data_IF_111584186082
#
_entry.id   IF_111584186082
#
_cell.length_a   1.000
_cell.length_b   1.000
_cell.length_c   1.000
_cell.angle_alpha   90.00
_cell.angle_beta   90.00
_cell.angle_gamma   90.00
#
_symmetry.space_group_name_H-M   'P 1'
#
loop_
_entity.id
_entity.type
_entity.pdbx_description
1 polymer ?
#
# COMPACT_ATOMS: atom_id res chain seq x y z
N UNK A 1 -5.16 5.05 -4.30
CA UNK A 1 -3.47 4.45 -4.38
C UNK A 1 -3.69 3.92 -2.79
N UNK A 2 -3.07 2.83 -2.05
CA UNK A 2 -2.88 2.12 -0.84
C UNK A 2 -1.81 1.73 -0.30
N UNK A 3 -0.47 2.88 -0.51
CA UNK A 3 0.48 2.70 -0.26
C UNK A 3 0.75 2.95 1.33
N UNK A 4 -0.10 3.80 2.39
CA UNK A 4 -0.11 4.07 3.55
C UNK A 4 -1.36 3.77 4.29
N UNK A 5 -1.33 3.97 5.10
CA UNK A 5 -2.82 3.51 6.12
C UNK A 5 -3.58 5.04 6.12
N UNK A 6 -4.79 4.62 5.47
CA UNK A 6 -5.78 6.29 5.45
C UNK A 6 -5.92 6.33 7.03
N UNK A 7 -6.07 7.59 7.43
CA UNK A 7 -6.71 7.49 8.46
C UNK A 7 -7.95 8.17 8.35
N UNK A 8 -9.19 7.02 9.51
CA UNK A 8 -10.40 7.35 9.41
C UNK A 8 -10.88 7.84 10.41
N UNK A 9 -10.50 8.59 11.32
CA UNK A 9 -11.10 8.57 12.89
C UNK A 9 -12.47 9.77 12.72
N UNK A 10 -12.48 10.56 12.15
CA UNK A 10 -13.74 11.61 12.09
C UNK A 10 -14.97 11.00 10.34
N UNK A 11 -14.45 10.00 9.27
CA UNK A 11 -14.76 9.74 8.32
C UNK A 11 -16.21 9.23 8.49
N UNK A 12 -16.47 8.42 9.06
CA UNK A 12 -17.36 7.60 9.71
C UNK A 12 -18.74 8.49 10.48
N UNK A 13 -18.15 9.08 11.38
CA UNK A 13 -18.95 10.16 11.80
C UNK A 13 -19.62 11.40 10.77
N UNK A 14 -18.57 11.77 9.62
CA UNK A 14 -19.65 12.21 8.75
C UNK A 14 -20.27 11.88 7.70
N UNK A 15 -19.83 10.31 7.60
CA UNK A 15 -20.41 9.87 6.16
C UNK A 15 -21.80 9.69 7.17
N UNK A 16 -22.21 9.38 8.50
CA UNK A 16 -23.46 9.01 8.77
C UNK A 16 -24.62 10.27 8.77
N UNK A 17 -23.38 11.70 9.07
CA UNK A 17 -24.04 13.25 8.96
C UNK A 17 -24.51 13.29 7.90
N UNK A 18 -24.25 13.05 6.64
CA UNK A 18 -24.41 12.96 5.57
C UNK A 18 -25.24 12.03 4.88
N UNK A 19 -25.42 10.94 5.42
CA UNK A 19 -26.59 10.15 5.01
C UNK A 19 -28.10 10.69 5.57
N UNK A 20 -28.14 11.98 6.31
CA UNK A 20 -29.41 12.37 6.55
C UNK A 20 -29.94 13.53 5.46
N UNK A 21 -28.70 13.62 4.75
CA UNK A 21 -28.88 14.81 3.91
C UNK A 21 -29.06 14.81 2.80
N UNK A 22 -28.09 13.38 1.85
CA UNK A 22 -27.43 13.22 0.65
C UNK A 22 -27.19 11.90 0.50
N UNK A 23 -27.56 11.19 -0.82
CA UNK A 23 -26.24 10.39 -1.57
C UNK A 23 -25.22 10.10 -1.39
N UNK A 24 -24.56 9.41 -0.13
CA UNK A 24 -23.20 9.26 0.13
C UNK A 24 -22.20 8.04 -0.76
N UNK A 25 -21.09 8.12 -1.60
CA UNK A 25 -20.45 7.16 -1.71
C UNK A 25 -18.90 7.04 -0.90
N UNK A 26 -19.07 6.05 -0.14
CA UNK A 26 -17.99 6.11 0.24
C UNK A 26 -16.83 4.57 -0.18
N UNK A 27 -15.56 5.31 -0.41
CA UNK A 27 -14.38 4.00 -1.02
C UNK A 27 -13.58 3.86 0.14
N UNK A 28 -13.29 2.67 -0.02
CA UNK A 28 -12.05 2.40 1.08
C UNK A 28 -11.41 1.19 0.78
N UNK A 29 -10.39 0.67 1.62
CA UNK A 29 -10.05 -0.85 1.85
C UNK A 29 -11.40 -1.50 2.03
N UNK A 30 -11.46 -2.94 2.19
CA UNK A 30 -12.74 -3.63 2.26
C UNK A 30 -12.97 -3.49 3.95
N UNK A 31 -11.62 -3.84 5.14
CA UNK A 31 -11.56 -3.42 6.48
C UNK A 31 -12.44 -1.86 7.05
N UNK A 32 -12.50 -1.06 6.04
CA UNK A 32 -12.79 -0.28 6.42
C UNK A 32 -14.23 0.16 6.07
N UNK A 33 -14.71 -0.34 4.64
CA UNK A 33 -16.04 -0.45 4.37
C UNK A 33 -16.55 -1.14 5.51
N UNK A 34 -15.94 -2.43 5.38
CA UNK A 34 -16.50 -3.20 7.21
C UNK A 34 -16.83 -2.72 8.13
N UNK A 35 -15.98 -1.77 9.03
CA UNK A 35 -15.59 -0.92 9.72
C UNK A 35 -16.84 -0.02 9.74
N UNK A 36 -16.97 0.83 8.55
CA UNK A 36 -18.19 1.88 8.60
C UNK A 36 -19.32 1.09 8.95
N UNK A 37 -19.41 0.02 8.19
CA UNK A 37 -20.98 -0.36 8.30
C UNK A 37 -21.07 -1.01 9.78
N UNK A 38 -20.22 -1.66 10.01
CA UNK A 38 -20.14 -2.24 11.69
C UNK A 38 -20.91 -0.73 12.62
N UNK A 39 -20.35 0.20 12.04
CA UNK A 39 -20.40 1.65 13.27
C UNK A 39 -21.77 2.06 12.61
N UNK A 40 -22.38 2.25 11.47
CA UNK A 40 -23.49 2.71 11.34
C UNK A 40 -24.50 1.59 11.86
N UNK A 41 -24.41 0.17 12.40
CA UNK A 41 -25.32 -0.62 12.82
C UNK A 41 -26.87 -0.63 11.91
N UNK A 42 -26.77 -0.26 10.66
CA UNK A 42 -27.99 -0.58 9.73
C UNK A 42 -27.79 -0.43 8.10
N UNK A 43 -28.03 -1.13 7.03
CA UNK A 43 -28.11 -0.61 6.08
C UNK A 43 -29.06 0.91 5.86
N UNK A 44 -28.39 2.00 4.78
CA UNK A 44 -28.72 2.77 4.15
C UNK A 44 -29.42 2.37 2.68
N UNK A 45 -30.19 2.62 2.57
CA UNK A 45 -30.63 2.54 0.68
C UNK A 45 -30.08 3.92 0.30
N UNK A 46 -29.36 5.18 0.34
CA UNK A 46 -28.56 6.02 0.08
C UNK A 46 -27.12 6.09 0.44
N UNK A 47 -26.33 4.84 0.97
CA UNK A 47 -25.49 4.73 0.96
C UNK A 47 -24.38 3.59 -0.26
N UNK A 48 -23.84 4.28 -1.13
CA UNK A 48 -22.78 2.99 -1.69
C UNK A 48 -22.07 3.11 -1.45
N UNK A 49 -21.16 2.04 -1.28
CA UNK A 49 -20.05 1.44 -0.70
C UNK A 49 -18.94 1.14 -2.05
N UNK A 50 -18.02 1.51 -1.79
CA UNK A 50 -16.61 0.89 -2.84
C UNK A 50 -15.61 0.16 -2.11
N UNK A 51 -15.38 -0.95 -2.13
CA UNK A 51 -14.13 -1.69 -1.81
C UNK A 51 -12.88 -1.53 -2.98
N UNK A 52 -11.76 -1.24 -2.59
CA UNK A 52 -10.63 -1.46 -3.74
C UNK A 52 -9.62 -3.02 -3.56
N UNK A 53 -9.48 -3.65 -3.87
CA UNK A 53 -8.67 -4.56 -3.63
C UNK A 53 -7.42 -4.53 -2.95
N UNK A 54 -7.22 -5.31 -1.71
CA UNK A 54 -5.76 -4.61 -0.82
C UNK A 54 -4.72 -5.85 -0.61
N UNK A 55 -4.03 -5.94 -0.96
CA UNK A 55 -2.66 -6.30 -0.60
C UNK A 55 -2.38 -6.33 0.86
N UNK A 56 -2.23 -4.83 1.55
CA UNK A 56 -1.96 -4.79 3.00
C UNK A 56 -1.18 -3.30 3.13
N UNK A 57 -1.05 -2.94 4.44
CA UNK A 57 -0.45 -1.49 4.29
C UNK A 57 0.28 -1.51 5.15
N UNK A 58 1.47 -1.30 5.16
CA UNK A 58 2.35 -0.56 5.57
C UNK A 58 2.45 -0.05 7.04
N UNK A 59 3.74 -0.56 7.67
CA UNK A 59 3.50 0.44 8.96
C UNK A 59 3.88 1.91 8.66
N UNK A 60 2.81 2.87 8.87
CA UNK A 60 3.36 4.01 8.96
C UNK A 60 4.15 4.71 9.93
N UNK A 61 4.76 4.13 10.53
CA UNK A 61 6.37 4.46 11.55
C UNK A 61 7.78 4.57 10.59
N UNK A 62 7.37 3.02 9.74
CA UNK A 62 8.34 2.73 8.84
C UNK A 62 8.56 3.67 7.40
N UNK A 63 6.98 4.16 7.16
CA UNK A 63 6.62 5.09 5.90
C UNK A 63 7.63 6.63 6.46
N UNK A 64 7.52 6.87 7.75
CA UNK A 64 7.64 8.21 7.88
C UNK A 64 9.06 7.92 8.54
N UNK A 65 9.89 6.76 8.89
CA UNK A 65 11.21 7.03 8.90
C UNK A 65 11.79 7.51 7.48
N UNK A 66 11.25 6.49 6.33
CA UNK A 66 11.58 6.74 4.69
C UNK A 66 11.74 7.71 4.22
N UNK A 67 10.44 8.76 4.68
CA UNK A 67 10.67 10.40 4.35
C UNK A 67 11.36 10.84 4.97
N UNK A 68 11.34 10.84 6.32
CA UNK A 68 12.42 11.43 6.88
C UNK A 68 13.90 11.57 6.48
N UNK A 69 14.21 10.36 5.83
CA UNK A 69 15.63 10.14 5.68
C UNK A 69 15.79 10.95 4.32
N UNK A 70 14.72 10.58 3.16
CA UNK A 70 14.47 11.29 2.07
C UNK A 70 14.86 12.85 2.31
N UNK A 71 13.99 13.29 3.26
CA UNK A 71 13.91 14.64 3.62
C UNK A 71 15.13 15.49 3.79
N UNK A 72 15.92 14.63 5.09
CA UNK A 72 17.02 15.10 5.56
C UNK A 72 18.19 15.06 4.47
N UNK A 73 18.22 14.23 3.52
CA UNK A 73 18.98 14.03 2.11
C UNK A 73 18.70 15.42 1.54
N UNK A 74 17.57 15.86 1.23
CA UNK A 74 17.78 17.15 0.04
C UNK A 74 17.38 18.45 0.74
N UNK A 75 17.94 18.29 2.08
CA UNK A 75 17.61 19.72 3.34
C UNK A 75 16.51 20.03 2.83
N UNK A 76 15.85 19.44 3.58
CA UNK A 76 14.17 19.61 3.17
C UNK A 76 13.26 19.39 4.32
N UNK A 77 12.26 20.18 4.49
CA UNK A 77 11.10 19.68 5.75
C UNK A 77 9.69 19.06 5.21
N UNK A 78 9.14 18.49 6.44
CA UNK A 78 7.62 18.22 5.58
C UNK A 78 6.51 19.32 5.40
N UNK A 79 6.74 20.27 6.06
CA UNK A 79 6.05 21.54 5.28
C UNK A 79 6.28 21.84 4.14
N UNK A 80 7.57 21.57 3.43
CA UNK A 80 7.50 21.88 2.00
C UNK A 80 7.08 21.09 1.11
N UNK A 81 6.79 19.98 1.53
CA UNK A 81 6.34 19.15 0.47
C UNK A 81 5.04 19.43 0.16
N UNK A 82 4.20 19.18 -1.00
CA UNK A 82 2.81 19.37 -1.20
C UNK A 82 2.10 17.88 -1.92
N UNK A 83 2.86 16.80 -2.48
CA UNK A 83 2.55 15.42 -2.87
C UNK A 83 3.33 14.50 -2.98
N UNK A 84 2.71 13.41 -2.51
CA UNK A 84 3.96 12.22 -2.64
C UNK A 84 3.43 10.96 -3.58
N UNK A 85 3.61 10.88 -4.93
CA UNK A 85 3.09 10.12 -5.79
C UNK A 85 4.08 8.87 -5.79
N UNK A 86 3.23 7.45 -5.34
CA UNK A 86 3.80 6.21 -5.47
C UNK A 86 4.19 5.50 -6.42
N UNK A 87 3.27 5.55 -7.31
CA UNK A 87 3.18 5.04 -8.89
C UNK A 87 2.55 6.35 -9.90
N UNK A 88 3.37 7.50 -10.24
CA UNK A 88 3.40 8.18 -11.23
C UNK A 88 3.92 7.79 -12.36
N UNK A 89 3.65 7.78 -13.52
CA UNK A 89 3.66 7.22 -14.99
C UNK A 89 4.64 8.24 -15.91
N UNK A 90 5.89 7.97 -16.05
CA UNK A 90 6.38 9.13 -17.40
C UNK A 90 7.78 8.19 -18.00
N UNK A 91 7.46 8.10 -19.37
CA UNK A 91 8.12 7.28 -20.63
C UNK A 91 7.62 6.32 -20.54
N UNK A 92 6.31 5.91 -20.27
CA UNK A 92 5.86 4.21 -19.57
C UNK A 92 6.30 3.86 -18.85
N UNK A 93 6.95 4.47 -17.81
CA UNK A 93 7.56 3.59 -16.38
C UNK A 93 7.01 4.12 -15.60
N UNK A 94 7.13 3.33 -14.16
CA UNK A 94 6.29 3.90 -12.90
C UNK A 94 7.55 4.27 -11.88
N UNK A 95 6.91 5.32 -11.51
CA UNK A 95 7.88 5.98 -10.78
C UNK A 95 7.77 6.46 -9.24
N UNK A 96 8.31 6.70 -7.96
CA UNK A 96 7.75 6.86 -7.15
C UNK A 96 8.72 9.05 -6.96
N UNK A 97 7.51 9.28 -6.53
CA UNK A 97 7.78 11.01 -6.65
C UNK A 97 7.26 11.85 -5.69
N UNK A 98 8.52 12.41 -5.07
CA UNK A 98 7.78 13.70 -3.72
C UNK A 98 7.65 15.28 -4.62
N UNK A 99 6.74 15.80 -4.48
CA UNK A 99 6.96 17.39 -4.86
C UNK A 99 6.95 18.29 -3.90
N UNK A 100 7.61 19.38 -4.48
CA UNK A 100 7.72 20.43 -2.92
C UNK A 100 6.34 21.46 -3.37
N UNK A 101 6.39 22.57 -2.53
CA UNK A 101 5.00 23.40 -2.33
C UNK A 101 4.71 24.00 -4.54
N UNK A 102 5.69 24.09 -4.97
CA UNK A 102 6.01 24.82 -6.45
C UNK A 102 5.48 23.81 -7.18
N UNK A 103 4.83 22.62 -6.78
CA UNK A 103 4.50 21.34 -8.06
C UNK A 103 6.05 20.97 -8.57
N UNK A 104 7.31 20.92 -8.67
CA UNK A 104 8.23 20.57 -8.88
C UNK A 104 8.76 19.11 -7.99
N UNK A 105 9.19 18.04 -8.60
CA UNK A 105 9.84 16.56 -7.86
C UNK A 105 10.93 17.05 -7.65
N UNK A 106 11.31 16.87 -6.13
CA UNK A 106 12.79 17.29 -5.68
C UNK A 106 13.54 15.84 -5.31
N UNK A 107 12.52 14.90 -5.16
CA UNK A 107 13.21 13.50 -5.27
C UNK A 107 12.18 12.59 -6.51
N UNK A 108 13.04 11.47 -6.87
CA UNK A 108 12.41 10.35 -7.83
C UNK A 108 13.08 9.44 -8.03
N UNK A 109 12.06 8.40 -7.68
CA UNK A 109 13.21 7.15 -8.04
C UNK A 109 12.07 5.95 -8.97
N UNK A 110 13.15 5.12 -9.50
CA UNK A 110 12.04 4.25 -10.24
C UNK A 110 11.73 3.02 -9.55
N UNK A 111 12.97 2.42 -8.61
CA UNK A 111 12.55 1.92 -7.94
C UNK A 111 13.73 1.98 -6.26
N UNK A 112 12.19 2.03 -5.67
CA UNK A 112 12.62 2.83 -3.93
C UNK A 112 13.03 0.90 -2.66
N UNK A 113 13.74 1.51 -2.28
CA UNK A 113 13.78 0.13 -1.60
C UNK A 113 12.44 -0.05 -0.02
N UNK A 114 11.94 1.33 0.02
CA UNK A 114 10.50 1.26 0.90
C UNK A 114 9.25 0.56 -0.42
N UNK A 115 9.52 0.65 -1.04
CA UNK A 115 7.94 -0.36 -2.23
C UNK A 115 8.78 -1.58 -2.28
N UNK A 116 9.98 -1.98 -2.51
CA UNK A 116 10.67 -3.32 -2.85
C UNK A 116 10.46 -4.07 -1.74
N UNK A 117 10.26 -3.25 -0.88
CA UNK A 117 10.08 -4.25 0.38
C UNK A 117 8.88 -4.31 1.44
N UNK A 118 8.34 -2.80 0.49
CA UNK A 118 6.85 -3.45 1.14
C UNK A 118 6.31 -4.43 0.31
N UNK A 119 6.07 -4.58 -1.13
CA UNK A 119 6.23 -5.66 -1.98
C UNK A 119 6.11 -7.21 -1.40
N UNK A 120 7.85 -7.16 -0.34
CA UNK A 120 7.97 -7.98 -0.12
C UNK A 120 7.20 -8.53 1.63
N UNK A 121 6.18 -7.60 1.86
CA UNK A 121 5.42 -8.30 3.06
C UNK A 121 6.05 -7.56 3.93
N UNK A 122 7.80 -6.82 4.23
CA UNK A 122 8.69 -6.94 5.23
C UNK A 122 7.76 -6.42 6.23
N UNK A 123 6.83 -5.20 6.16
CA UNK A 123 6.50 -4.41 7.54
C UNK A 123 5.16 -4.27 6.86
N UNK A 124 3.73 -4.89 6.27
CA UNK A 124 2.84 -4.83 6.55
C UNK A 124 2.03 -4.88 8.15
N UNK A 125 1.23 -4.14 8.74
CA UNK A 125 0.44 -4.20 9.99
C UNK A 125 0.04 -6.09 9.74
N UNK A 126 0.03 -6.09 11.22
CA UNK A 126 0.30 -7.78 11.73
C UNK A 126 -1.53 -8.10 10.68
N UNK A 127 -2.64 -7.33 11.37
CA UNK A 127 -4.05 -7.73 10.99
C UNK A 127 -3.84 -8.08 9.37
N UNK A 128 -2.62 -7.59 8.84
CA UNK A 128 -2.97 -7.73 6.90
C UNK A 128 -2.42 -9.22 6.55
N UNK A 129 -2.02 -9.68 7.40
CA UNK A 129 -1.51 -10.89 7.66
C UNK A 129 -2.40 -11.73 7.04
N UNK A 130 -3.51 -11.88 8.45
CA UNK A 130 -4.49 -12.32 8.42
C UNK A 130 -5.84 -11.90 8.52
N UNK A 131 -5.93 -11.34 7.13
CA UNK A 131 -7.07 -9.96 6.89
C UNK A 131 -7.93 -11.16 7.15
N UNK A 132 -9.23 -10.69 7.39
CA UNK A 132 -11.05 -11.39 6.83
C UNK A 132 -11.33 -10.76 6.15
N UNK A 133 -11.06 -9.57 5.74
CA UNK A 133 -11.54 -8.89 4.46
C UNK A 133 -11.52 -9.17 3.57
N UNK A 134 -11.73 -10.29 2.93
CA UNK A 134 -11.02 -11.16 1.70
C UNK A 134 -12.97 -10.88 0.92
N UNK A 135 -12.90 -11.22 -0.78
CA UNK A 135 -13.68 -11.16 -1.34
C UNK A 135 -15.08 -12.06 -1.02
N UNK A 136 -14.90 -13.04 0.00
CA UNK A 136 -15.92 -14.39 0.71
C UNK A 136 -16.63 -13.21 1.60
N UNK A 137 -15.46 -12.44 2.29
CA UNK A 137 -16.47 -11.63 3.65
C UNK A 137 -16.51 -10.10 3.06
N UNK A 138 -16.65 -10.02 1.64
CA UNK A 138 -16.55 -8.51 1.07
C UNK A 138 -18.03 -7.73 1.72
N UNK A 139 -18.53 -6.67 1.78
CA UNK A 139 -19.51 -5.76 2.53
C UNK A 139 -19.98 -4.74 1.49
N UNK A 140 -18.96 -4.79 0.88
CA UNK A 140 -19.64 -3.26 -0.35
C UNK A 140 -20.25 -3.62 -1.01
N UNK A 141 -20.22 -2.97 -1.96
CA UNK A 141 -21.46 -3.15 -2.91
C UNK A 141 -20.64 -3.41 -4.27
N UNK A 142 -19.61 -2.37 -4.43
CA UNK A 142 -18.30 -2.61 -5.72
C UNK A 142 -17.21 -2.99 -4.99
N UNK A 143 -16.49 -3.84 -5.95
CA UNK A 143 -15.06 -4.18 -5.46
C UNK A 143 -14.29 -3.66 -6.99
N UNK A 144 -13.10 -2.69 -6.61
CA UNK A 144 -12.21 -2.25 -7.84
C UNK A 144 -10.75 -2.25 -7.60
N UNK A 145 -10.25 -2.58 -8.92
CA UNK A 145 -8.38 -3.00 -8.49
C UNK A 145 -7.88 -2.80 -9.95
N UNK A 146 -6.75 -2.80 -10.09
CA UNK A 146 -6.13 -3.31 -11.16
C UNK A 146 -6.02 -4.63 -12.11
N UNK A 147 -6.62 -4.92 -13.22
CA UNK A 147 -6.64 -5.95 -14.10
C UNK A 147 -5.00 -6.57 -14.50
N UNK A 148 -4.67 -7.29 -13.36
CA UNK A 148 -3.61 -7.49 -13.80
C UNK A 148 -3.16 -8.59 -14.99
N UNK A 149 -4.46 -9.34 -15.13
CA UNK A 149 -4.50 -10.25 -16.37
C UNK A 149 -4.64 -10.43 -17.90
N UNK A 150 -5.13 -8.26 -17.83
CA UNK A 150 -5.82 -7.84 -18.89
C UNK A 150 -4.91 -8.73 -20.74
N UNK A 151 -3.77 -7.99 -19.81
CA UNK A 151 -2.90 -7.66 -21.44
C UNK A 151 -2.71 -9.58 -21.87
N UNK A 152 -2.74 -10.59 -20.67
CA UNK A 152 -2.83 -11.66 -21.56
C UNK A 152 -3.79 -12.23 -21.72
N UNK A 153 -4.97 -12.32 -21.44
CA UNK A 153 -6.28 -13.17 -21.52
C UNK A 153 -7.42 -12.24 -22.50
N UNK A 154 -7.03 -10.78 -22.29
CA UNK A 154 -7.78 -9.75 -23.10
C UNK A 154 -7.30 -8.71 -23.62
N UNK A 155 -6.37 -9.43 -24.63
CA UNK A 155 -5.19 -8.18 -25.37
C UNK A 155 -6.00 -7.60 -26.10
N UNK A 156 -6.89 -7.19 -26.57
CA UNK A 156 -7.61 -6.77 -27.35
C UNK A 156 -8.89 -5.63 -26.48
N UNK A 157 -8.88 -5.51 -25.58
CA UNK A 157 -9.42 -4.40 -24.38
C UNK A 157 -8.30 -3.92 -23.72
N UNK A 158 -6.49 -4.61 -23.61
CA UNK A 158 -5.64 -4.06 -23.05
C UNK A 158 -5.77 -2.39 -23.26
N UNK A 159 -5.33 -1.32 -22.07
CA UNK A 159 -4.68 -0.34 -22.46
C UNK A 159 -3.55 -0.12 -21.57
N UNK A 160 -2.27 0.18 -22.23
CA UNK A 160 -1.11 0.65 -21.36
C UNK A 160 -1.54 1.75 -20.15
N UNK A 161 -1.79 2.43 -20.26
CA UNK A 161 -2.67 3.90 -18.93
C UNK A 161 -3.27 2.71 -17.68
N UNK A 162 -3.41 1.08 -18.31
CA UNK A 162 -4.26 0.11 -17.06
C UNK A 162 -5.95 -0.21 -17.56
N UNK A 163 -6.20 -1.08 -16.73
CA UNK A 163 -7.81 -1.66 -17.31
C UNK A 163 -7.82 -2.01 -15.83
N UNK A 164 -9.23 -1.57 -15.51
CA UNK A 164 -10.06 -1.35 -13.83
C UNK A 164 -10.75 -2.65 -13.90
N UNK A 165 -10.26 -3.80 -13.03
CA UNK A 165 -11.43 -5.03 -12.60
C UNK A 165 -12.34 -4.04 -11.36
N UNK A 166 -13.35 -4.32 -12.09
CA UNK A 166 -15.11 -4.23 -11.48
C UNK A 166 -15.69 -5.34 -11.40
N UNK A 167 -16.20 -5.52 -10.04
CA UNK A 167 -16.69 -6.70 -9.46
C UNK A 167 -18.38 -5.97 -8.76
N UNK A 168 -19.33 -6.28 -9.31
CA UNK A 168 -20.26 -5.94 -8.87
C UNK A 168 -21.14 -6.96 -7.57
N UNK A 169 -21.01 -6.65 -6.57
CA UNK A 169 -21.37 -7.46 -5.47
C UNK A 169 -22.89 -7.65 -4.88
N UNK A 170 -23.34 -6.17 -5.07
CA UNK A 170 -24.77 -5.89 -4.43
C UNK A 170 -26.09 -6.07 -6.16
N UNK A 171 -27.32 -6.42 -5.65
CA UNK A 171 -28.45 -6.15 -6.89
C UNK A 171 -28.48 -4.53 -6.84
N UNK A 172 -28.22 -3.86 -5.90
CA UNK A 172 -28.07 -2.38 -6.12
C UNK A 172 -26.96 -1.59 -7.32
N UNK A 173 -25.86 -2.53 -6.63
CA UNK A 173 -24.79 -2.19 -7.31
C UNK A 173 -24.96 -2.89 -8.74
N UNK A 174 -25.49 -4.06 -8.88
CA UNK A 174 -26.18 -4.31 -11.05
C UNK A 174 -26.96 -2.87 -11.11
N UNK A 175 -28.14 -2.24 -10.52
CA UNK A 175 -28.55 -1.48 -10.66
C UNK A 175 -28.13 -0.56 -11.44
N UNK A 176 -26.61 0.43 -10.60
CA UNK A 176 -25.75 1.29 -10.91
C UNK A 176 -25.31 0.82 -12.03
N UNK A 177 -24.97 -0.26 -12.07
CA UNK A 177 -23.83 -0.76 -13.34
C UNK A 177 -24.43 -0.71 -14.22
N UNK A 178 -25.78 -1.32 -14.84
CA UNK A 178 -25.88 -1.60 -16.33
C UNK A 178 -26.35 -0.04 -16.21
N UNK A 179 -26.82 1.23 -15.67
CA UNK A 179 -27.11 2.33 -15.99
C UNK A 179 -25.71 3.34 -16.57
N UNK A 180 -24.40 2.55 -15.72
CA UNK A 180 -23.27 3.21 -16.37
C UNK A 180 -22.88 2.90 -18.02
N UNK A 181 -22.43 4.12 -18.76
CA UNK A 181 -21.94 4.02 -19.99
C UNK A 181 -20.75 4.20 -19.63
N UNK A 182 -20.10 2.88 -19.94
CA UNK A 182 -18.19 2.49 -20.21
C UNK A 182 -18.31 1.72 -21.05
N UNK A 183 -16.84 1.60 -21.75
CA UNK A 183 -16.66 0.58 -22.21
C UNK A 183 -15.73 -0.63 -21.14
N UNK A 184 -16.70 -1.36 -21.46
CA UNK A 184 -16.59 -3.18 -20.25
C UNK A 184 -16.77 -4.43 -21.37
N UNK A 185 -15.72 -5.32 -20.59
CA UNK A 185 -16.12 -6.65 -21.35
C UNK A 185 -16.27 -7.75 -20.03
N UNK A 186 -16.95 -8.45 -20.26
CA UNK A 186 -17.49 -9.77 -18.93
C UNK A 186 -16.32 -10.17 -19.11
N UNK A 187 -15.64 -10.86 -17.93
CA UNK A 187 -14.46 -11.33 -17.55
C UNK A 187 -15.13 -12.56 -16.46
N UNK A 188 -14.24 -13.97 -17.14
CA UNK A 188 -14.85 -15.32 -16.26
C UNK A 188 -13.95 -15.07 -15.11
N UNK A 189 -14.65 -15.49 -13.97
CA UNK A 189 -14.23 -15.54 -12.98
C UNK A 189 -13.06 -16.08 -12.50
N UNK A 190 -12.29 -17.19 -13.06
CA UNK A 190 -11.24 -17.82 -13.04
C UNK A 190 -10.07 -17.35 -13.53
N UNK A 191 -10.35 -16.48 -14.44
CA UNK A 191 -9.02 -15.17 -14.72
C UNK A 191 -8.94 -14.27 -13.93
N UNK A 192 -10.20 -13.67 -13.19
CA UNK A 192 -9.88 -12.71 -12.12
C UNK A 192 -9.25 -13.43 -11.14
N UNK A 193 -9.48 -14.51 -10.50
CA UNK A 193 -8.88 -15.31 -9.39
C UNK A 193 -7.29 -15.24 -9.45
N UNK A 194 -6.93 -15.94 -10.60
CA UNK A 194 -5.66 -15.97 -10.63
C UNK A 194 -4.80 -15.01 -10.94
N UNK A 195 -5.43 -13.79 -11.83
CA UNK A 195 -4.64 -12.62 -11.92
C UNK A 195 -4.69 -11.52 -10.46
N UNK A 196 -5.54 -12.10 -9.77
CA UNK A 196 -5.60 -10.93 -8.86
C UNK A 196 -5.31 -11.76 -7.11
N UNK A 197 -4.73 -12.54 -6.76
CA UNK A 197 -4.76 -13.02 -5.85
C UNK A 197 -5.33 -12.50 -4.15
N UNK A 198 -4.58 -11.10 -4.23
CA UNK A 198 -4.96 -10.21 -2.71
C UNK A 198 -6.53 -10.28 -2.98
N UNK A 199 -7.35 -10.38 -3.69
CA UNK A 199 -8.94 -10.72 -3.56
C UNK A 199 -9.36 -12.19 -2.54
N UNK A 200 -8.11 -12.78 -2.79
CA UNK A 200 -8.86 -13.98 -2.12
C UNK A 200 -8.16 -14.11 -0.68
N UNK A 201 -6.89 -14.21 -0.62
CA UNK A 201 -5.93 -14.37 -0.11
C UNK A 201 -5.15 -13.36 0.64
N UNK A 202 -4.37 -13.39 1.89
CA UNK A 202 -3.47 -12.21 2.60
C UNK A 202 -2.89 -12.36 2.40
N UNK A 203 -1.56 -11.28 2.84
CA UNK A 203 -0.33 -11.07 2.69
C UNK A 203 0.19 -12.25 3.28
N UNK A 204 1.38 -13.12 2.81
CA UNK A 204 2.10 -13.82 3.13
C UNK A 204 2.94 -13.23 4.18
N UNK A 205 3.22 -14.02 5.55
CA UNK A 205 3.80 -13.01 6.23
C UNK A 205 5.13 -13.91 6.11
N UNK A 206 6.47 -12.68 6.64
CA UNK A 206 7.28 -12.21 6.25
C UNK A 206 8.37 -12.69 7.20
N UNK A 207 8.72 -14.17 7.25
CA UNK A 207 9.92 -14.53 8.22
C UNK A 207 10.94 -13.65 8.65
N UNK A 208 11.08 -12.87 8.06
CA UNK A 208 11.83 -11.52 8.68
C UNK A 208 11.69 -10.43 9.06
N UNK A 209 10.37 -10.34 9.26
CA UNK A 209 9.64 -9.53 9.61
C UNK A 209 10.01 -8.84 11.08
N UNK A 210 9.94 -10.06 12.21
CA UNK A 210 10.44 -10.04 13.62
C UNK A 210 11.80 -8.96 13.72
N UNK A 211 12.72 -9.53 12.70
CA UNK A 211 14.10 -9.35 12.90
C UNK A 211 14.01 -8.23 12.88
N UNK A 212 13.74 -7.56 11.13
CA UNK A 212 13.24 -6.72 10.68
C UNK A 212 13.11 -5.07 11.94
N UNK A 213 12.00 -5.61 12.41
CA UNK A 213 11.09 -4.40 13.73
C UNK A 213 12.73 -4.83 14.82
N UNK A 214 12.74 -5.92 15.30
CA UNK A 214 14.19 -5.23 16.01
C UNK A 214 14.99 -4.82 15.74
N UNK A 215 15.28 -4.94 14.85
CA UNK A 215 16.70 -3.77 14.06
C UNK A 215 16.04 -2.38 14.30
N UNK A 216 14.98 -2.14 13.40
CA UNK A 216 14.32 -0.81 13.34
C UNK A 216 13.87 -0.13 14.72
N UNK A 217 13.74 -0.74 15.27
CA UNK A 217 13.20 -0.25 16.65
C UNK A 217 14.81 0.33 17.61
N UNK A 218 15.69 -0.24 17.39
CA UNK A 218 16.80 -0.63 18.52
C UNK A 218 18.09 0.28 17.73
N UNK A 219 17.95 0.56 16.19
CA UNK A 219 19.30 1.54 16.05
C UNK A 219 18.50 2.56 14.87
N UNK A 220 17.95 3.59 15.67
CA UNK A 220 17.67 4.78 15.12
C UNK A 220 18.55 5.22 14.24
N UNK A 221 19.64 4.98 14.86
CA UNK A 221 21.34 5.93 13.80
C UNK A 221 21.58 5.02 12.54
N UNK A 222 20.91 4.48 12.28
CA UNK A 222 21.33 3.80 10.73
C UNK A 222 20.48 4.26 10.13
N UNK A 223 20.58 4.84 8.74
CA UNK A 223 19.29 4.73 7.78
C UNK A 223 18.72 3.74 7.56
N UNK A 224 17.07 4.05 7.34
CA UNK A 224 16.56 2.94 6.93
C UNK A 224 17.03 1.98 5.60
N UNK A 225 17.29 3.02 4.35
CA UNK A 225 17.64 2.22 3.53
C UNK A 225 19.13 1.08 4.00
N UNK A 226 19.95 1.68 4.97
CA UNK A 226 20.73 0.77 4.99
C UNK A 226 20.34 -0.70 5.65
N UNK A 227 19.28 -0.64 6.74
CA UNK A 227 18.83 -1.39 7.07
C UNK A 227 17.80 -2.33 5.67
N UNK A 228 17.08 -1.59 4.84
CA UNK A 228 16.15 -2.42 3.96
C UNK A 228 16.94 -2.96 3.08
N UNK A 229 18.32 -2.49 2.67
CA UNK A 229 19.41 -3.23 1.73
C UNK A 229 19.70 -4.96 1.75
N UNK A 230 19.75 -4.87 3.57
CA UNK A 230 19.80 -6.17 3.94
C UNK A 230 18.58 -7.34 3.58
N UNK A 231 17.35 -7.27 3.38
CA UNK A 231 16.48 -7.63 2.96
C UNK A 231 15.37 -7.44 1.57
N UNK A 232 16.80 -7.03 0.65
CA UNK A 232 16.60 -6.91 -0.62
C UNK A 232 17.72 -7.22 -1.75
N UNK A 233 18.80 -7.62 -0.97
CA UNK A 233 19.82 -8.56 -1.70
C UNK A 233 19.73 -10.04 -1.46
N UNK A 234 19.65 -10.52 -2.42
CA UNK A 234 20.05 -12.10 -2.53
C UNK A 234 21.67 -12.29 -1.68
N UNK A 235 22.33 -10.83 -2.30
CA UNK A 235 23.65 -10.97 -1.37
C UNK A 235 24.14 -11.05 0.12
N UNK A 236 24.35 -12.60 0.09
CA UNK A 236 25.01 -12.85 1.70
C UNK A 236 25.97 -11.62 2.26
N UNK A 237 26.71 -11.06 1.35
CA UNK A 237 27.55 -10.39 1.87
C UNK A 237 26.83 -8.98 2.97
N UNK A 238 26.11 -8.61 2.17
CA UNK A 238 25.40 -7.46 2.98
C UNK A 238 24.60 -7.94 4.42
N UNK A 239 24.34 -9.33 4.06
CA UNK A 239 23.19 -9.65 5.51
C UNK A 239 24.56 -10.31 6.47
N UNK A 240 25.75 -10.85 5.60
CA UNK A 240 26.61 -10.66 6.94
C UNK A 240 27.51 -9.77 7.32
N UNK A 241 27.43 -8.19 6.29
CA UNK A 241 28.04 -7.24 6.95
C UNK A 241 26.93 -6.91 8.07
N UNK A 242 25.36 -6.66 7.69
CA UNK A 242 24.48 -6.28 9.04
C UNK A 242 24.87 -6.92 10.46
N UNK A 243 24.88 -8.40 9.84
CA UNK A 243 24.84 -8.82 11.36
C UNK A 243 26.20 -9.09 11.82
N UNK A 244 27.23 -8.55 11.13
CA UNK A 244 28.62 -8.27 12.18
C UNK A 244 28.33 -6.94 12.49
N UNK A 245 27.83 -5.83 12.17
CA UNK A 245 27.35 -4.50 12.31
C UNK A 245 26.84 -4.60 13.88
N UNK A 246 25.77 -5.42 13.37
CA UNK A 246 24.92 -6.09 14.66
C UNK A 246 25.43 -6.15 15.78
N UNK A 247 26.28 -7.52 15.83
CA UNK A 247 27.19 -8.36 16.62
C UNK A 247 28.20 -7.25 17.21
N UNK A 248 29.07 -6.37 16.53
CA UNK A 248 30.21 -5.69 16.89
C UNK A 248 29.97 -4.49 17.85
N UNK A 249 28.54 -3.89 17.65
CA UNK A 249 27.63 -2.95 18.46
C UNK A 249 27.08 -3.89 19.39
N UNK A 250 26.41 -4.88 19.92
CA UNK A 250 26.24 -5.77 20.69
C UNK A 250 26.94 -5.79 21.65
N UNK A 251 28.47 -6.00 21.24
CA UNK A 251 29.74 -6.11 22.45
C UNK A 251 30.07 -5.13 22.50
N UNK A 252 29.86 -4.20 22.06
CA UNK A 252 30.44 -2.50 22.31
C UNK A 252 31.91 -1.80 21.44
N UNK A 253 31.91 -2.95 20.70
CA UNK A 253 33.62 -3.33 19.39
C UNK A 253 33.07 -2.08 18.46
N UNK A 254 32.04 -1.77 18.04
CA UNK A 254 31.38 -1.14 17.06
C UNK A 254 32.56 0.51 16.69
N UNK A 255 32.24 1.05 17.45
CA UNK A 255 33.11 2.44 17.99
C UNK A 255 34.92 2.49 17.21
N UNK A 256 35.22 1.46 17.87
CA UNK A 256 37.13 0.82 17.56
C UNK A 256 37.04 0.82 16.15
N UNK A 257 35.50 -0.28 15.16
CA UNK A 257 35.92 -0.64 14.20
C UNK A 257 35.63 0.65 13.48
N UNK A 258 35.00 1.34 13.70
CA UNK A 258 34.86 3.11 13.08
C UNK A 258 36.57 3.81 12.95
N UNK A 259 37.37 3.92 14.00
CA UNK A 259 37.93 4.17 14.10
C UNK A 259 39.59 3.82 12.68
N UNK A 260 39.58 2.48 12.64
CA UNK A 260 40.45 1.68 11.80
C UNK A 260 39.91 1.90 10.09
N UNK A 261 39.19 2.78 10.14
CA UNK A 261 38.18 3.40 8.54
C UNK A 261 38.91 4.43 8.11
N UNK A 262 40.14 4.72 8.11
CA UNK A 262 40.65 5.35 7.19
C UNK A 262 41.25 5.05 5.98
#
# INVERSE_FOLDING_TARGET
SKYIQSNTEKVFKIVKEHLSIQTVLFSGTPCQVKGLKTFLGKDYDNLITVELVCHGVPSPLVFRRYLNGVLKYNNLDISQCSKINFREVKDDIYRFVIYNKTKIPFYEQYTNLYTKTFLQNLFLRNSCYNCKCKLENSVGDFILGDFWGCRDFYPEFYDPKGVSLVIVCTERAKKIWLNLKLSRIEVKKKIVFRSNRHLLKSASYNRNRDLFFKTFIHEAEISLDDILMGYTNKDIWVKVKCLIISVLRFVGLFQLVQLYRK
#
